data_IF_864407158100
#
_entry.id   IF_864407158100
#
_cell.length_a   1.000
_cell.length_b   1.000
_cell.length_c   1.000
_cell.angle_alpha   90.00
_cell.angle_beta   90.00
_cell.angle_gamma   90.00
#
_symmetry.space_group_name_H-M   'P 1'
#
loop_
_entity.id
_entity.type
_entity.pdbx_description
1 polymer ?
#
# COMPACT_ATOMS: atom_id res chain seq x y z
N UNK A 1 -17.41 5.55 13.84
CA UNK A 1 -15.88 4.60 13.88
C UNK A 1 -14.98 5.88 13.79
N UNK A 2 -13.64 5.14 14.73
CA UNK A 2 -12.74 6.34 14.81
C UNK A 2 -12.00 6.29 13.52
N UNK A 3 -11.43 7.25 12.78
CA UNK A 3 -10.64 7.35 11.64
C UNK A 3 -9.24 6.19 11.86
N UNK A 4 -8.68 5.82 11.09
CA UNK A 4 -7.26 4.90 11.01
C UNK A 4 -6.39 6.04 11.46
N UNK A 5 -5.27 5.90 12.23
CA UNK A 5 -4.16 6.72 12.36
C UNK A 5 -3.43 7.01 10.94
N UNK A 6 -2.68 8.03 10.79
CA UNK A 6 -1.74 8.74 10.09
C UNK A 6 -0.28 8.57 10.90
N UNK A 7 0.66 7.17 10.31
CA UNK A 7 1.69 7.38 11.07
C UNK A 7 2.60 8.43 10.59
N UNK A 8 3.47 8.81 11.39
CA UNK A 8 4.67 9.23 11.62
C UNK A 8 5.97 8.39 10.60
N UNK A 9 7.08 9.22 10.23
CA UNK A 9 7.67 8.52 9.86
C UNK A 9 8.92 7.67 10.57
N UNK A 10 8.88 8.05 11.77
CA UNK A 10 9.74 7.41 13.11
C UNK A 10 8.47 6.20 13.20
N UNK A 11 7.57 6.15 13.67
CA UNK A 11 6.54 5.52 13.56
C UNK A 11 6.17 4.30 12.80
N UNK A 12 6.49 4.43 11.49
CA UNK A 12 6.84 3.51 10.33
C UNK A 12 8.19 2.92 10.40
N UNK A 13 9.35 3.32 10.69
CA UNK A 13 10.41 2.83 10.87
C UNK A 13 10.41 1.69 11.95
N UNK A 14 9.64 2.28 13.03
CA UNK A 14 9.43 1.08 14.15
C UNK A 14 8.88 -0.01 13.56
N UNK A 15 7.66 -0.02 12.87
CA UNK A 15 6.95 -0.72 12.46
C UNK A 15 7.91 -1.62 11.50
N UNK A 16 8.70 -1.50 10.53
CA UNK A 16 9.71 -2.10 9.64
C UNK A 16 11.14 -2.71 10.86
N UNK A 17 11.21 -2.19 11.92
CA UNK A 17 11.86 -2.64 12.24
C UNK A 17 11.64 -4.13 12.94
N UNK A 18 10.52 -4.09 13.90
CA UNK A 18 9.29 -4.96 14.21
C UNK A 18 9.65 -6.07 13.22
N UNK A 19 9.22 -5.61 11.93
CA UNK A 19 9.26 -6.72 11.03
C UNK A 19 10.69 -7.33 10.57
N UNK A 20 11.85 -6.55 10.83
CA UNK A 20 12.86 -6.81 10.47
C UNK A 20 13.16 -8.39 11.31
N UNK A 21 12.91 -8.32 12.66
CA UNK A 21 13.21 -9.50 13.39
C UNK A 21 11.91 -10.66 13.24
N UNK A 22 10.72 -10.32 12.06
CA UNK A 22 9.99 -11.80 12.10
C UNK A 22 10.14 -12.78 10.90
N UNK A 23 9.71 -13.83 11.15
CA UNK A 23 10.65 -15.50 10.56
C UNK A 23 9.88 -14.87 8.89
N UNK A 24 8.83 -14.24 8.92
CA UNK A 24 8.69 -14.09 7.24
C UNK A 24 8.93 -12.81 6.83
N UNK A 25 9.80 -12.08 7.73
CA UNK A 25 10.30 -10.20 7.50
C UNK A 25 10.01 -9.76 5.95
N UNK A 26 10.49 -10.43 5.00
CA UNK A 26 10.73 -9.90 3.11
C UNK A 26 9.05 -9.80 2.99
N UNK A 27 8.23 -10.80 2.96
CA UNK A 27 6.44 -10.49 3.27
C UNK A 27 6.21 -9.33 3.88
N UNK A 28 6.19 -10.41 5.25
CA UNK A 28 5.67 -8.54 6.20
C UNK A 28 6.03 -7.51 5.44
N UNK A 29 7.48 -7.34 5.22
CA UNK A 29 7.76 -6.31 4.93
C UNK A 29 7.09 -5.59 4.03
N UNK A 30 6.87 -6.55 2.66
CA UNK A 30 6.85 -5.96 1.54
C UNK A 30 5.15 -5.25 1.78
N UNK A 31 4.28 -6.45 2.37
CA UNK A 31 2.87 -5.86 2.56
C UNK A 31 2.45 -4.46 2.98
N UNK A 32 3.52 -4.15 4.04
CA UNK A 32 3.23 -2.79 4.28
C UNK A 32 3.73 -1.63 3.56
N UNK A 33 4.89 -1.91 2.45
CA UNK A 33 5.09 -0.74 1.78
C UNK A 33 3.90 -0.69 0.21
N UNK A 34 3.32 -1.59 0.56
CA UNK A 34 2.12 -1.75 -0.86
C UNK A 34 1.59 -0.86 -0.18
N UNK A 35 0.89 -1.05 1.16
CA UNK A 35 -0.06 -0.24 1.80
C UNK A 35 0.56 1.07 1.93
N UNK A 36 1.77 1.53 1.94
CA UNK A 36 1.97 2.93 2.24
C UNK A 36 2.62 3.68 1.14
N UNK A 37 3.17 3.09 0.13
CA UNK A 37 3.85 3.53 -0.48
C UNK A 37 3.09 4.01 -1.93
N UNK A 38 2.59 2.49 -2.93
CA UNK A 38 1.22 2.28 -3.76
C UNK A 38 0.11 2.90 -3.10
N UNK A 39 -0.20 3.04 -1.95
CA UNK A 39 -1.83 3.35 -1.07
C UNK A 39 -2.96 2.31 -1.35
N UNK A 40 -2.46 0.76 -1.89
CA UNK A 40 -3.34 -0.43 -2.31
C UNK A 40 -4.13 -0.53 -0.45
N UNK A 41 -5.55 -0.87 -0.58
CA UNK A 41 -6.20 -1.41 0.09
C UNK A 41 -5.61 -2.71 -0.08
N UNK A 42 -5.74 -3.57 1.37
CA UNK A 42 -5.26 -4.87 2.42
C UNK A 42 -5.68 -5.55 1.36
N UNK A 43 -6.87 -6.00 1.20
CA UNK A 43 -7.98 -6.87 -0.30
C UNK A 43 -7.07 -6.97 -1.44
N UNK A 44 -6.88 -5.68 -1.88
CA UNK A 44 -5.67 -5.39 -3.27
C UNK A 44 -4.63 -6.60 -2.95
N UNK A 45 -4.03 -5.96 -2.18
CA UNK A 45 -2.67 -6.43 -1.55
C UNK A 45 -2.72 -8.36 -1.65
N UNK A 46 -3.88 -8.49 -0.86
CA UNK A 46 -4.09 -9.98 -0.90
C UNK A 46 -4.12 -10.61 -1.56
N UNK A 47 -4.86 -10.15 -2.97
CA UNK A 47 -5.07 -10.56 -3.89
C UNK A 47 -4.77 -10.58 -4.98
N UNK A 48 -3.32 -9.55 -4.83
CA UNK A 48 -2.31 -9.46 -6.28
C UNK A 48 -1.61 -10.34 -6.25
N UNK A 49 -1.24 -10.97 -7.63
CA UNK A 49 -0.80 -12.17 -8.31
C UNK A 49 0.81 -11.96 -8.74
N UNK A 50 1.86 -12.14 -8.67
CA UNK A 50 2.82 -12.02 -9.66
C UNK A 50 2.82 -12.20 -11.57
N UNK A 51 1.87 -12.33 -12.20
CA UNK A 51 1.64 -11.98 -13.69
C UNK A 51 1.39 -10.35 -13.91
N UNK A 52 0.48 -9.92 -12.45
CA UNK A 52 0.30 -8.35 -12.50
C UNK A 52 1.35 -7.43 -12.50
N UNK A 53 2.32 -8.35 -11.51
CA UNK A 53 3.68 -7.52 -10.94
C UNK A 53 4.84 -7.49 -11.96
N UNK A 54 4.84 -8.34 -12.57
CA UNK A 54 6.42 -8.84 -13.67
C UNK A 54 5.56 -8.72 -14.82
N UNK A 55 6.22 -7.92 -15.81
CA UNK A 55 6.70 -8.11 -16.95
C UNK A 55 7.44 -8.86 -17.75
N UNK A 56 6.79 -9.13 -18.97
CA UNK A 56 7.34 -10.35 -19.98
C UNK A 56 8.85 -10.76 -19.91
N UNK A 57 9.59 -9.62 -19.93
CA UNK A 57 10.69 -9.64 -19.78
C UNK A 57 11.46 -9.72 -18.44
N UNK A 58 10.86 -10.44 -17.21
CA UNK A 58 10.78 -10.80 -16.04
C UNK A 58 11.26 -9.31 -14.82
N UNK A 59 10.98 -8.17 -15.63
CA UNK A 59 10.92 -6.80 -15.03
C UNK A 59 9.83 -6.74 -13.80
N UNK A 60 10.10 -6.00 -12.55
CA UNK A 60 8.99 -5.41 -12.47
C UNK A 60 8.45 -3.71 -12.82
N UNK A 61 7.04 -4.11 -13.53
CA UNK A 61 6.36 -2.95 -13.98
C UNK A 61 6.30 -1.82 -13.16
N UNK A 62 6.14 -0.53 -13.97
CA UNK A 62 5.92 0.48 -13.28
C UNK A 62 4.48 0.54 -12.66
N UNK A 63 3.56 0.01 -13.13
CA UNK A 63 2.69 0.21 -13.13
C UNK A 63 1.72 -0.89 -13.49
N UNK A 64 0.55 -1.71 -12.53
CA UNK A 64 -0.24 -2.74 -12.73
C UNK A 64 -1.79 -2.84 -12.67
N UNK A 65 -2.62 -3.39 -13.37
CA UNK A 65 -4.10 -3.30 -13.52
C UNK A 65 -4.63 -4.38 -12.39
N UNK A 66 -5.09 -3.77 -11.73
CA UNK A 66 -6.27 -4.62 -10.56
C UNK A 66 -7.64 -4.46 -11.29
N UNK A 67 -7.91 -6.03 -11.20
CA UNK A 67 -9.40 -6.69 -11.89
C UNK A 67 -10.54 -5.70 -11.56
N UNK A 68 -11.46 -6.36 -11.58
CA UNK A 68 -12.87 -5.85 -10.52
C UNK A 68 -12.88 -6.55 -9.66
N UNK A 69 -12.56 -7.95 -10.20
CA UNK A 69 -12.90 -9.06 -8.44
C UNK A 69 -12.09 -8.35 -7.42
N UNK A 70 -10.89 -8.14 -7.90
CA UNK A 70 -9.75 -7.75 -6.81
C UNK A 70 -9.75 -6.21 -5.98
N UNK A 71 -10.98 -5.81 -6.22
CA UNK A 71 -11.28 -4.32 -6.10
C UNK A 71 -12.73 -4.42 -5.63
N UNK A 72 -12.71 -3.81 -4.30
CA UNK A 72 -14.20 -3.01 -3.09
C UNK A 72 -14.45 -2.52 -4.37
N UNK A 73 -16.01 -3.39 -5.35
CA UNK A 73 -16.88 -2.41 -5.71
C UNK A 73 -16.63 -2.08 -7.50
N UNK A 74 -16.07 -3.63 -7.76
CA UNK A 74 -16.25 -3.68 -9.10
C UNK A 74 -15.79 -2.94 -10.38
N UNK A 75 -15.02 -2.20 -9.97
CA UNK A 75 -14.13 -1.20 -11.22
C UNK A 75 -12.48 -1.43 -11.06
N UNK A 76 -12.15 -2.11 -11.51
CA UNK A 76 -10.47 -2.41 -12.07
C UNK A 76 -9.96 -0.71 -11.96
N UNK A 77 -8.56 -1.18 -11.01
CA UNK A 77 -7.63 0.61 -11.10
C UNK A 77 -6.23 0.41 -11.65
N UNK A 78 -5.56 1.51 -11.63
CA UNK A 78 -3.90 1.41 -12.42
C UNK A 78 -3.59 1.25 -10.74
N UNK A 79 -2.92 1.01 -10.46
CA UNK A 79 -2.04 1.21 -9.35
C UNK A 79 -0.47 1.18 -10.09
N UNK A 80 0.23 2.79 -9.83
CA UNK A 80 1.60 2.93 -9.82
C UNK A 80 2.51 2.79 -8.81
N UNK A 81 3.77 2.28 -9.33
CA UNK A 81 4.70 1.76 -8.51
C UNK A 81 6.01 2.77 -8.69
N UNK A 82 6.36 3.29 -7.51
CA UNK A 82 7.79 4.61 -7.49
C UNK A 82 8.99 3.18 -7.29
N UNK A 83 10.38 3.70 -8.09
CA UNK A 83 11.42 3.24 -8.35
C UNK A 83 11.79 2.24 -6.83
N UNK A 84 11.70 2.72 -5.60
CA UNK A 84 11.77 2.41 -4.67
C UNK A 84 10.89 1.17 -4.19
N UNK A 85 9.94 0.96 -4.42
CA UNK A 85 8.88 -0.19 -4.32
C UNK A 85 9.17 -1.13 -5.49
N UNK A 86 9.80 -0.54 -6.11
CA UNK A 86 9.84 -1.88 -7.76
C UNK A 86 11.32 -2.32 -7.11
N UNK A 87 12.12 -1.82 -6.43
CA UNK A 87 13.41 -2.64 -5.89
C UNK A 87 13.12 -3.03 -5.06
N UNK A 88 11.97 -3.37 -4.03
CA UNK A 88 11.71 -4.02 -2.81
C UNK A 88 10.80 -4.87 -3.32
N UNK A 89 10.00 -4.93 -4.42
CA UNK A 89 9.41 -6.14 -4.96
C UNK A 89 10.40 -6.93 -5.95
N UNK A 90 10.97 -6.38 -6.13
CA UNK A 90 12.08 -7.36 -6.90
C UNK A 90 13.21 -8.15 -6.11
N UNK A 91 13.42 -7.36 -4.95
CA UNK A 91 14.01 -8.16 -3.97
C UNK A 91 13.52 -9.04 -3.16
N UNK A 92 12.25 -8.67 -3.16
CA UNK A 92 11.37 -9.92 -2.11
C UNK A 92 11.71 -11.11 -3.50
N UNK A 93 11.30 -10.93 -4.36
CA UNK A 93 11.38 -11.98 -5.77
C UNK A 93 12.00 -12.94 -5.83
N UNK A 94 13.33 -12.43 -5.52
CA UNK A 94 14.88 -13.10 -6.40
C UNK A 94 14.74 -13.75 -4.30
N UNK A 95 14.26 -13.57 -3.18
CA UNK A 95 14.09 -14.75 -2.49
C UNK A 95 12.97 -15.46 -1.88
N UNK A 96 11.91 -15.16 -3.01
CA UNK A 96 10.52 -16.35 -3.19
C UNK A 96 10.56 -16.18 -4.49
N UNK A 97 11.07 -17.41 -5.15
CA UNK A 97 11.17 -16.92 -6.61
C UNK A 97 9.70 -17.89 -6.87
N UNK A 98 8.44 -17.31 -7.81
CA UNK A 98 7.23 -17.66 -8.01
C UNK A 98 7.17 -19.53 -8.58
N UNK A 99 6.36 -20.21 -8.27
CA UNK A 99 6.37 -21.32 -9.55
C UNK A 99 5.59 -20.95 -10.64
N UNK A 100 4.74 -20.00 -10.69
CA UNK A 100 3.43 -20.40 -11.38
C UNK A 100 3.28 -18.22 -11.39
N UNK A 101 3.24 -17.85 -12.95
CA UNK A 101 3.02 -16.44 -12.74
C UNK A 101 1.14 -16.17 -11.89
N UNK A 102 0.29 -16.78 -12.27
CA UNK A 102 -0.47 -16.89 -11.35
C UNK A 102 -0.53 -16.82 -9.72
N UNK A 103 0.50 -17.01 -9.33
CA UNK A 103 0.78 -17.40 -8.18
C UNK A 103 0.75 -16.04 -6.80
N UNK A 104 0.12 -16.03 -5.83
CA UNK A 104 -0.43 -14.73 -5.44
C UNK A 104 1.21 -14.38 -5.04
N UNK A 105 1.20 -12.82 -4.93
CA UNK A 105 2.69 -12.32 -4.87
C UNK A 105 2.95 -12.32 -2.75
N UNK A 106 2.01 -12.31 -2.38
CA UNK A 106 2.23 -12.47 -0.79
C UNK A 106 1.94 -14.45 -0.61
N UNK A 107 2.57 -15.03 0.05
CA UNK A 107 1.87 -16.35 0.71
C UNK A 107 1.68 -16.44 1.68
N UNK A 108 0.61 -16.79 2.10
CA UNK A 108 0.51 -17.33 3.53
C UNK A 108 1.37 -18.33 4.53
N UNK A 109 1.07 -18.47 5.43
CA UNK A 109 1.75 -19.50 6.42
C UNK A 109 1.41 -20.87 6.10
N UNK A 110 -0.10 -20.71 6.21
CA UNK A 110 -1.01 -22.28 6.27
C UNK A 110 -0.92 -22.40 4.52
N UNK A 111 -0.22 -22.08 3.63
CA UNK A 111 0.02 -22.92 2.46
C UNK A 111 0.68 -23.97 2.51
N UNK A 112 -0.27 -25.23 2.52
CA UNK A 112 0.25 -26.58 2.05
C UNK A 112 0.12 -26.96 0.50
N UNK A 113 1.47 -27.34 0.27
CA UNK A 113 1.85 -27.52 -0.97
C UNK A 113 1.26 -26.67 -2.02
N UNK A 114 0.67 -26.53 -1.80
CA UNK A 114 -0.01 -25.03 -3.30
C UNK A 114 -0.24 -23.83 -3.01
N UNK A 115 0.39 -22.75 -3.58
CA UNK A 115 0.30 -21.45 -3.24
C UNK A 115 -0.82 -20.60 -3.10
N UNK A 116 -1.25 -20.73 -1.63
CA UNK A 116 -2.23 -20.27 -1.27
C UNK A 116 -1.77 -18.65 -0.70
N UNK A 117 -2.71 -17.52 -1.19
CA UNK A 117 -2.96 -16.25 -0.99
C UNK A 117 -2.85 -15.99 0.47
N UNK A 118 -2.64 -14.87 0.85
CA UNK A 118 -3.84 -14.28 1.80
C UNK A 118 -4.99 -14.09 2.02
N UNK A 119 -5.98 -14.05 2.87
CA UNK A 119 -7.15 -13.97 3.13
C UNK A 119 -6.70 -12.26 3.59
N UNK A 120 -7.96 -11.51 2.70
CA UNK A 120 -7.96 -9.97 3.12
C UNK A 120 -7.71 -10.04 5.13
N UNK A 121 -8.77 -10.50 5.57
CA UNK A 121 -8.75 -10.54 7.05
C UNK A 121 -8.01 -10.60 7.62
N UNK A 122 -7.18 -12.17 6.81
CA UNK A 122 -5.95 -12.58 7.79
C UNK A 122 -4.14 -11.85 7.91
N UNK A 123 -4.68 -10.97 6.74
CA UNK A 123 -3.43 -9.97 6.05
C UNK A 123 -4.02 -8.54 7.04
N UNK A 124 -5.47 -8.18 6.95
CA UNK A 124 -5.45 -7.23 8.00
C UNK A 124 -4.92 -7.33 9.18
N UNK A 125 -5.05 -8.98 10.07
CA UNK A 125 -5.07 -9.13 11.49
C UNK A 125 -3.73 -9.03 12.04
N UNK A 126 -2.49 -9.18 10.75
CA UNK A 126 -1.06 -9.99 10.23
C UNK A 126 -0.09 -7.95 10.70
N UNK A 127 -1.29 -7.48 9.96
CA UNK A 127 -0.91 -5.93 9.94
C UNK A 127 -1.14 -5.46 10.87
N UNK A 128 -2.07 -5.09 11.86
CA UNK A 128 -2.28 -5.16 12.90
C UNK A 128 -1.73 -5.42 14.06
N UNK A 129 -1.42 -6.87 13.96
CA UNK A 129 -0.28 -7.00 14.99
C UNK A 129 1.16 -6.78 15.12
N UNK A 130 1.59 -6.41 13.79
CA UNK A 130 2.87 -5.69 13.66
C UNK A 130 2.96 -4.26 14.13
N UNK A 131 2.18 -3.16 13.84
CA UNK A 131 1.96 -2.13 14.66
C UNK A 131 1.58 -1.97 15.82
N UNK A 132 0.84 -3.48 16.63
CA UNK A 132 0.25 -3.36 18.22
C UNK A 132 2.29 -3.69 18.54
N UNK A 133 2.64 -4.29 18.08
CA UNK A 133 3.78 -5.30 18.32
C UNK A 133 5.39 -3.98 18.57
N UNK A 134 4.80 -2.70 17.10
CA UNK A 134 5.82 -1.74 17.57
C UNK A 134 5.25 -0.79 18.60
N UNK A 135 4.03 -0.81 19.51
CA UNK A 135 3.58 0.29 20.18
C UNK A 135 3.03 1.49 19.69
N UNK A 136 2.09 1.21 18.47
CA UNK A 136 1.92 2.15 17.62
C UNK A 136 0.05 2.30 17.86
N UNK A 137 -0.37 2.79 18.82
CA UNK A 137 -1.64 3.18 19.45
C UNK A 137 -2.48 3.86 18.30
N UNK A 138 -3.72 3.05 17.80
CA UNK A 138 -4.87 3.86 17.13
C UNK A 138 -4.19 3.74 15.49
N UNK A 139 -2.94 2.83 15.16
CA UNK A 139 -3.00 2.15 13.94
C UNK A 139 -3.51 0.86 13.73
N UNK A 140 -4.24 0.79 12.09
CA UNK A 140 -4.85 0.25 12.07
C UNK A 140 -4.50 -0.76 10.69
N UNK A 141 -4.87 -2.03 10.10
CA UNK A 141 -4.41 -1.74 8.44
C UNK A 141 -5.15 -1.14 7.35
N UNK A 142 -5.51 0.23 8.01
CA UNK A 142 -6.38 1.03 6.81
C UNK A 142 -4.69 2.29 6.65
N UNK A 143 -4.10 2.24 7.74
CA UNK A 143 -2.96 3.19 8.01
C UNK A 143 -1.98 3.81 7.52
N UNK A 144 -1.85 2.83 6.96
CA UNK A 144 -0.60 2.53 5.59
C UNK A 144 -1.01 3.53 4.52
N UNK A 145 -2.27 3.24 3.65
CA UNK A 145 -3.05 3.69 2.52
C UNK A 145 -3.31 4.94 2.73
N UNK A 146 -3.97 5.78 4.46
CA UNK A 146 -3.81 6.69 4.71
C UNK A 146 -2.91 7.77 4.63
N UNK A 147 -1.68 7.11 5.04
CA UNK A 147 -0.67 7.75 5.18
C UNK A 147 -0.61 8.26 3.58
N UNK A 148 -0.32 7.55 3.03
CA UNK A 148 0.05 7.70 1.11
C UNK A 148 -0.77 9.16 0.91
N UNK A 149 -2.51 8.95 1.10
CA UNK A 149 -3.06 9.93 0.55
C UNK A 149 -2.97 11.07 1.25
N UNK A 150 -2.55 11.12 2.66
CA UNK A 150 -1.96 12.60 3.33
C UNK A 150 -0.61 12.87 2.53
N UNK A 151 -0.28 12.03 3.15
CA UNK A 151 0.80 12.57 2.37
C UNK A 151 1.16 13.26 0.56
N UNK A 152 0.37 12.91 -0.16
CA UNK A 152 -0.01 13.34 -1.34
C UNK A 152 -0.57 14.79 -0.97
N UNK A 153 -1.46 14.84 -0.51
CA UNK A 153 -2.26 16.30 -0.10
C UNK A 153 -1.29 16.93 0.95
N UNK A 154 -0.04 16.75 1.75
CA UNK A 154 0.69 17.56 2.32
C UNK A 154 1.77 18.29 1.50
N UNK A 155 1.91 17.10 0.10
CA UNK A 155 3.28 18.28 -1.13
C UNK A 155 1.77 17.94 -1.61
N UNK A 156 0.53 18.89 -1.39
CA UNK A 156 -0.41 19.91 -2.68
C UNK A 156 -0.19 19.22 -3.94
N UNK A 157 -0.08 17.90 -3.85
CA UNK A 157 -1.31 17.21 -4.85
C UNK A 157 -2.71 17.30 -5.25
N UNK A 158 -3.04 17.54 -6.58
CA UNK A 158 -4.40 17.84 -6.77
C UNK A 158 -5.40 17.05 -6.33
N UNK A 159 -6.25 16.99 -5.74
CA UNK A 159 -7.10 16.19 -5.24
C UNK A 159 -8.18 15.38 -6.37
N UNK A 160 -7.54 15.50 -7.33
CA UNK A 160 -8.79 14.39 -8.42
C UNK A 160 -7.38 13.95 -8.73
N UNK A 161 -6.02 13.85 -8.48
CA UNK A 161 -5.25 13.08 -9.17
C UNK A 161 -4.58 11.94 -7.47
N UNK A 162 -4.72 12.69 -6.16
CA UNK A 162 -5.32 11.66 -5.41
C UNK A 162 -6.15 10.77 -5.48
N UNK A 163 -7.21 11.35 -5.20
CA UNK A 163 -8.88 10.26 -5.83
C UNK A 163 -8.52 9.30 -6.96
N UNK A 164 -7.96 9.61 -7.94
CA UNK A 164 -7.43 8.27 -9.14
C UNK A 164 -6.97 7.33 -8.85
N UNK A 165 -5.47 7.75 -8.36
CA UNK A 165 -3.98 7.15 -7.38
C UNK A 165 -4.68 6.10 -6.06
N UNK A 166 -5.73 6.99 -5.36
CA UNK A 166 -6.55 5.51 -4.31
C UNK A 166 -7.44 5.30 -4.48
N UNK A 167 -7.76 5.29 -5.94
CA UNK A 167 -9.21 4.51 -6.59
C UNK A 167 -10.28 4.94 -5.81
N UNK A 168 -10.58 6.10 -5.73
CA UNK A 168 -11.88 6.34 -4.90
C UNK A 168 -12.75 6.55 -6.12
N UNK A 169 -14.37 5.93 -5.64
CA UNK A 169 -15.08 6.86 -6.77
C UNK A 169 -16.02 8.31 -6.20
N UNK A 170 -15.76 8.47 -5.13
CA UNK A 170 -16.15 10.30 -4.64
C UNK A 170 -15.21 11.25 -4.20
N UNK A 171 -15.10 12.40 -5.09
CA UNK A 171 -14.52 13.18 -4.49
C UNK A 171 -14.42 13.34 -3.04
N UNK A 172 -15.55 13.43 -1.84
CA UNK A 172 -15.92 13.38 -0.38
C UNK A 172 -15.07 12.38 0.39
N UNK A 173 -14.73 11.13 -0.06
CA UNK A 173 -13.97 10.32 0.25
C UNK A 173 -12.03 10.21 0.38
N UNK A 174 -11.83 11.06 -0.32
CA UNK A 174 -10.49 11.86 -0.63
C UNK A 174 -10.53 13.16 0.42
N UNK A 175 -11.72 14.02 0.12
CA UNK A 175 -11.89 15.44 1.50
C UNK A 175 -11.24 15.25 2.29
N UNK A 176 -11.59 13.53 3.11
CA UNK A 176 -11.64 13.22 4.64
C UNK A 176 -10.41 13.37 4.76
N UNK A 177 -9.23 12.75 3.96
CA UNK A 177 -7.90 12.55 4.46
C UNK A 177 -7.56 14.29 4.03
N UNK A 178 -7.80 15.14 3.73
CA UNK A 178 -7.22 16.73 3.26
C UNK A 178 -7.22 17.44 4.20
N UNK A 179 -6.36 18.13 5.06
CA UNK A 179 -6.27 19.42 5.93
C UNK A 179 -5.61 20.26 5.25
N UNK A 180 -6.12 21.32 4.60
CA UNK A 180 -5.81 22.83 4.32
C UNK A 180 -5.19 23.40 5.21
N UNK A 181 -3.43 23.34 5.22
CA UNK A 181 -2.95 24.22 5.81
C UNK A 181 -2.83 25.38 6.09
N UNK A 182 -2.79 26.89 6.83
CA UNK A 182 -2.51 28.21 6.47
C UNK A 182 -0.99 28.23 5.58
N UNK A 183 -0.23 27.79 5.53
CA UNK A 183 1.33 27.75 4.76
C UNK A 183 1.20 27.06 3.42
N UNK A 184 -0.04 25.92 2.84
CA UNK A 184 -0.38 25.37 1.92
C UNK A 184 -1.42 26.63 0.98
N UNK A 185 -1.68 27.36 1.63
CA UNK A 185 -2.67 28.59 0.97
C UNK A 185 -1.58 29.67 0.72
N UNK A 186 -0.35 30.08 1.66
CA UNK A 186 0.24 30.66 1.40
C UNK A 186 0.95 30.50 0.28
N UNK A 187 1.92 29.49 -0.10
CA UNK A 187 2.89 29.10 -0.58
C UNK A 187 2.07 28.63 -2.39
N UNK A 188 -0.01 28.41 -2.07
CA UNK A 188 -0.43 28.70 -3.59
C UNK A 188 -0.62 29.95 -3.90
N UNK A 189 -0.63 30.90 -3.44
CA UNK A 189 -0.84 32.08 -3.75
C UNK A 189 0.29 32.83 -4.18
N UNK A 190 1.20 32.57 -3.72
CA UNK A 190 2.70 32.84 -4.36
C UNK A 190 2.94 32.64 -5.90
N UNK A 191 2.56 31.18 -5.93
CA UNK A 191 2.57 30.19 -7.09
C UNK A 191 1.89 31.51 -8.76
N UNK A 192 0.82 32.28 -8.50
CA UNK A 192 0.24 32.72 -9.32
C UNK A 192 0.90 34.61 -9.50
N UNK A 193 2.20 34.78 -8.97
CA UNK A 193 3.22 35.87 -9.63
C UNK A 193 4.29 34.89 -10.30
N UNK A 194 4.10 34.97 -11.36
CA UNK A 194 4.99 34.48 -12.22
C UNK A 194 4.91 35.42 -14.01
#
# INVERSE_FOLDING_TARGET
>A
MAQAKVLSEQEFKRALAVVAKRRHHARDRLALLLTHWAGMRVCEVAALTIDKVIGPSGEVLEEFRLDTDQTKGSRGRVVLVNQRLRREIAAYLKTNPPLLGADPLLLSQKANRRARGFLANTLCQLINVIYREAGIQGATSHSGRRGFITELANHSVGIKVIMELAGHRQLGTTQRYINVTPEQKRNAVELIIG
#
